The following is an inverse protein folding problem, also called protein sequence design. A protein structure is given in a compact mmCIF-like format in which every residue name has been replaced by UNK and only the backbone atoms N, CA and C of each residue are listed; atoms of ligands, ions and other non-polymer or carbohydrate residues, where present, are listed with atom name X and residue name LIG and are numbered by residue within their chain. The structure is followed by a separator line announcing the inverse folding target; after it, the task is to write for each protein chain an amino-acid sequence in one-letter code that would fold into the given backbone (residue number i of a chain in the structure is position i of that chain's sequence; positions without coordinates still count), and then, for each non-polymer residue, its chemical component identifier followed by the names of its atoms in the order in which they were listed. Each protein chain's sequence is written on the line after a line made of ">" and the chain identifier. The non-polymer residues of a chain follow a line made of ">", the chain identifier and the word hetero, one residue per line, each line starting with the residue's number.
data_IF_161612091368
#
_entry.id   IF_161612091368
#
_cell.length_a   1.000
_cell.length_b   1.000
_cell.length_c   1.000
_cell.angle_alpha   90.00
_cell.angle_beta   90.00
_cell.angle_gamma   90.00
#
_symmetry.space_group_name_H-M   'P 1'
#
loop_
_entity.id
_entity.type
_entity.pdbx_description
1 polymer ?
#
# COMPACT_ATOMS: atom_id res chain seq x y z
N UNK A 1 10.96 4.67 3.21
CA UNK A 1 9.85 4.33 2.98
C UNK A 1 9.79 3.76 2.34
N UNK A 2 10.41 3.19 0.97
CA UNK A 2 10.24 2.13 0.14
C UNK A 2 10.78 0.75 0.81
N UNK A 3 11.58 0.93 1.36
CA UNK A 3 12.59 -0.12 1.98
C UNK A 3 11.22 -0.81 2.95
N UNK A 4 10.92 0.05 4.09
CA UNK A 4 9.55 -0.62 4.66
C UNK A 4 8.49 -0.77 4.09
N UNK A 5 8.02 -1.00 2.63
CA UNK A 5 7.28 -1.13 2.10
C UNK A 5 7.45 -2.51 1.98
N UNK A 6 8.19 -2.34 0.66
CA UNK A 6 9.11 -3.66 0.68
C UNK A 6 9.01 -4.59 1.52
N UNK A 7 9.89 -4.74 2.57
CA UNK A 7 9.66 -5.75 3.47
C UNK A 7 8.72 -6.04 3.68
N UNK A 8 7.63 -5.01 4.04
CA UNK A 8 6.23 -5.58 4.54
C UNK A 8 5.70 -6.10 3.57
N UNK A 9 5.41 -6.26 2.22
CA UNK A 9 4.91 -6.18 1.23
C UNK A 9 5.48 -7.59 1.19
N UNK A 10 6.68 -8.09 1.14
CA UNK A 10 6.86 -9.25 1.34
C UNK A 10 6.88 -10.30 2.42
N UNK A 11 6.62 -9.88 3.84
CA UNK A 11 6.50 -11.28 4.45
C UNK A 11 4.76 -11.13 4.23
N UNK A 12 4.14 -10.27 4.08
CA UNK A 12 2.73 -10.05 4.36
C UNK A 12 2.15 -10.75 3.00
N UNK A 13 2.36 -11.01 1.83
CA UNK A 13 1.97 -11.56 0.62
C UNK A 13 2.44 -12.80 0.94
N UNK A 14 3.84 -13.19 1.02
CA UNK A 14 3.92 -15.10 1.95
C UNK A 14 3.14 -15.22 3.18
N UNK A 15 2.85 -14.64 4.02
CA UNK A 15 2.55 -15.23 5.48
C UNK A 15 1.09 -14.27 6.06
N UNK A 16 0.62 -13.56 5.80
CA UNK A 16 -0.31 -12.26 6.41
C UNK A 16 -1.54 -13.92 6.38
N UNK A 17 -2.24 -13.67 7.81
CA UNK A 17 -3.45 -14.37 7.93
C UNK A 17 -4.22 -13.88 6.83
N UNK A 18 -5.85 -14.62 6.73
CA UNK A 18 -6.84 -13.71 6.59
C UNK A 18 -7.78 -12.48 6.65
N UNK A 19 -7.98 -11.82 6.39
CA UNK A 19 -8.22 -10.27 6.12
C UNK A 19 -9.95 -9.98 6.46
N UNK A 20 -10.44 -9.38 7.26
CA UNK A 20 -12.25 -9.13 6.74
C UNK A 20 -11.98 -7.43 6.23
N UNK A 21 -12.13 -7.93 4.73
CA UNK A 21 -11.96 -6.74 3.83
C UNK A 21 -13.13 -5.95 4.18
N UNK A 22 -14.46 -6.29 4.21
CA UNK A 22 -15.92 -5.62 4.14
C UNK A 22 -16.17 -5.48 5.37
N UNK A 23 -15.61 -5.55 6.48
CA UNK A 23 -15.80 -5.85 7.77
C UNK A 23 -17.17 -6.24 8.25
N UNK A 24 -17.51 -7.48 7.73
CA UNK A 24 -18.74 -8.78 7.44
C UNK A 24 -18.12 -9.48 8.35
N UNK A 25 -16.56 -9.70 9.11
CA UNK A 25 -16.60 -10.54 9.30
C UNK A 25 -16.61 -12.13 8.43
N UNK A 26 -16.13 -11.39 7.39
CA UNK A 26 -15.79 -12.70 6.68
C UNK A 26 -14.06 -12.64 6.13
N UNK A 27 -13.17 -12.99 6.44
CA UNK A 27 -11.93 -12.87 6.11
C UNK A 27 -11.73 -13.55 4.87
N UNK A 28 -10.65 -12.90 4.23
CA UNK A 28 -10.66 -13.32 2.34
C UNK A 28 -9.21 -13.77 2.67
N UNK A 29 -8.76 -15.23 2.32
CA UNK A 29 -6.92 -15.50 2.21
C UNK A 29 -6.42 -14.60 1.45
N UNK A 30 -5.42 -13.93 1.54
CA UNK A 30 -4.68 -13.50 0.20
C UNK A 30 -3.25 -13.86 0.64
N UNK A 31 -2.34 -14.35 1.10
CA UNK A 31 -1.21 -14.61 1.24
C UNK A 31 -0.85 -16.84 0.78
N UNK A 32 0.54 -16.86 0.24
CA UNK A 32 0.90 -17.89 0.08
C UNK A 32 0.36 -19.23 0.90
N UNK A 33 1.29 -19.07 1.90
CA UNK A 33 1.23 -19.84 3.25
C UNK A 33 -0.56 -20.00 3.01
N UNK A 34 -1.54 -19.53 2.86
CA UNK A 34 -3.35 -19.60 3.40
C UNK A 34 -3.31 -20.04 1.69
N UNK A 35 -2.78 -21.25 0.89
CA UNK A 35 -3.49 -21.39 -0.02
C UNK A 35 -3.74 -20.89 -1.26
N UNK A 36 -3.03 -19.65 -1.55
CA UNK A 36 -2.96 -18.70 -2.35
C UNK A 36 -1.20 -19.13 -4.00
N UNK A 37 -1.62 -19.12 -4.79
CA UNK A 37 -0.46 -18.96 -5.96
C UNK A 37 -0.15 -18.08 -6.40
N UNK A 38 0.79 -17.42 -6.66
CA UNK A 38 1.19 -15.81 -7.54
C UNK A 38 0.25 -15.06 -8.43
N UNK A 39 -0.60 -16.25 -8.90
CA UNK A 39 -1.84 -14.67 -9.56
C UNK A 39 -3.44 -15.08 -8.34
N UNK A 40 -3.12 -15.79 -8.06
CA UNK A 40 -4.57 -15.50 -6.54
C UNK A 40 -3.68 -14.69 -5.64
N UNK A 41 -2.15 -14.84 -5.18
CA UNK A 41 -2.06 -13.99 -3.76
C UNK A 41 -1.78 -12.21 -4.14
N UNK A 42 -2.47 -11.93 -3.07
CA UNK A 42 -3.11 -10.39 -2.59
C UNK A 42 -2.05 -10.22 -1.53
N UNK A 43 -2.00 -8.54 -1.09
CA UNK A 43 -2.51 -8.19 -0.13
C UNK A 43 -3.57 -7.39 -0.01
N UNK A 44 -4.57 -8.48 0.99
CA UNK A 44 -6.06 -7.56 1.15
C UNK A 44 -6.25 -6.35 1.52
N UNK A 45 -6.84 -5.67 0.98
CA UNK A 45 -7.32 -4.29 1.72
C UNK A 45 -7.85 -4.04 2.90
N UNK A 46 -7.60 -2.81 3.46
CA UNK A 46 -7.61 -2.75 5.17
C UNK A 46 -9.21 -2.99 4.64
N UNK A 47 -10.43 -3.06 6.09
CA UNK A 47 -11.33 -3.49 6.47
C UNK A 47 -12.54 -1.94 5.86
N UNK A 48 -13.31 -2.17 5.81
CA UNK A 48 -14.62 -1.46 5.88
C UNK A 48 -15.06 -0.75 6.69
N UNK A 49 -15.16 -1.18 7.98
CA UNK A 49 -15.17 -0.99 9.40
C UNK A 49 -14.17 -0.02 9.82
N UNK A 50 -12.95 0.49 9.14
CA UNK A 50 -11.72 1.34 9.32
C UNK A 50 -12.35 2.33 8.54
N UNK A 51 -12.91 2.02 7.51
CA UNK A 51 -13.16 3.36 6.55
C UNK A 51 -12.01 4.19 6.29
N UNK A 52 -11.71 5.30 6.21
CA UNK A 52 -10.64 5.86 5.90
C UNK A 52 -9.78 6.95 7.73
N UNK A 53 -9.91 6.16 8.48
CA UNK A 53 -9.19 6.47 9.55
C UNK A 53 -7.69 5.41 9.43
N UNK A 54 -7.37 6.38 10.47
CA UNK A 54 -5.72 6.07 10.03
C UNK A 54 -5.41 5.24 10.93
N UNK A 55 -5.05 3.68 10.55
CA UNK A 55 -5.04 2.62 11.43
C UNK A 55 -3.69 1.92 11.34
N UNK A 56 -2.49 2.70 12.10
CA UNK A 56 -0.92 2.39 12.24
C UNK A 56 -1.33 1.29 13.29
N UNK A 57 0.29 0.47 13.30
CA UNK A 57 0.03 -0.77 14.04
C UNK A 57 -0.21 -0.25 15.62
N UNK A 58 0.01 0.61 15.95
CA UNK A 58 -0.09 1.39 17.60
C UNK A 58 -1.75 1.46 17.82
N UNK A 59 -2.47 1.84 16.86
CA UNK A 59 -3.73 1.79 17.22
C UNK A 59 -4.58 0.38 17.32
N UNK A 60 -4.08 -0.83 17.06
CA UNK A 60 -4.74 -2.29 17.33
C UNK A 60 -4.13 -2.13 18.92
N UNK A 61 -5.09 -3.07 19.69
CA UNK A 61 -4.56 -3.71 20.84
C UNK A 61 -3.64 -4.88 20.43
N UNK A 62 -3.47 -5.73 19.60
CA UNK A 62 -2.14 -6.46 19.00
C UNK A 62 -2.28 -6.62 17.61
N UNK A 63 -0.97 -7.50 17.50
CA UNK A 63 -0.65 -7.61 15.81
C UNK A 63 -1.18 -8.42 15.50
N UNK A 64 -2.08 -9.57 15.95
CA UNK A 64 -2.94 -10.35 15.35
C UNK A 64 -4.74 -9.23 15.17
N UNK A 65 -5.02 -8.62 15.55
CA UNK A 65 -5.97 -7.75 15.58
C UNK A 65 -5.50 -6.54 14.30
N UNK A 66 -4.34 -6.18 14.33
CA UNK A 66 -3.32 -5.43 13.25
C UNK A 66 -4.19 -6.37 11.93
N UNK A 67 -3.49 -7.49 11.90
CA UNK A 67 -3.32 -8.17 11.13
C UNK A 67 -4.59 -8.59 10.04
N UNK A 68 -5.74 -9.19 11.01
CA UNK A 68 -7.19 -9.22 10.68
C UNK A 68 -7.74 -8.62 10.45
N UNK A 69 -8.01 -7.15 10.71
CA UNK A 69 -8.20 -6.14 9.87
C UNK A 69 -7.42 -5.66 8.38
N UNK A 70 -6.39 -5.94 8.00
CA UNK A 70 -5.65 -5.46 7.07
C UNK A 70 -4.70 -4.57 6.88
N UNK A 71 -4.54 -4.10 8.16
CA UNK A 71 -3.29 -2.98 8.58
C UNK A 71 -2.19 -2.67 7.96
N UNK A 72 -1.61 -4.25 6.95
CA UNK A 72 -0.69 -4.29 6.20
C UNK A 72 -0.76 -3.39 4.67
N UNK A 73 -1.89 -3.41 4.56
CA UNK A 73 -2.57 -2.54 3.34
C UNK A 73 -1.60 -1.26 3.11
N UNK A 74 -2.43 -0.47 4.52
CA UNK A 74 -2.67 1.08 4.77
C UNK A 74 -0.93 1.33 4.91
N UNK A 75 -0.31 0.99 5.50
CA UNK A 75 1.09 0.79 5.61
C UNK A 75 1.99 0.93 4.43
N UNK A 76 1.83 -0.70 3.50
CA UNK A 76 2.31 -0.42 2.25
C UNK A 76 1.98 0.57 1.11
N UNK A 77 0.86 0.81 1.17
CA UNK A 77 0.17 2.39 0.50
C UNK A 77 0.88 3.38 0.06
N UNK A 78 0.82 4.27 1.70
CA UNK A 78 1.13 5.08 2.59
C UNK A 78 2.80 5.49 2.22
N UNK A 79 3.36 4.14 2.54
CA UNK A 79 4.79 3.88 2.48
C UNK A 79 5.22 4.47 0.89
N UNK A 80 4.44 3.27 0.22
CA UNK A 80 5.03 3.18 -1.30
C UNK A 80 4.52 4.56 -1.79
N UNK A 81 3.59 5.42 -1.79
CA UNK A 81 2.98 6.64 -1.95
C UNK A 81 4.03 7.88 -2.38
N UNK A 82 4.56 7.71 -0.51
CA UNK A 82 5.87 8.79 0.02
C UNK A 82 6.76 8.50 -0.71
N UNK A 83 7.43 7.20 -1.09
CA UNK A 83 8.30 6.54 -1.81
C UNK A 83 8.85 7.22 -2.86
N UNK A 84 7.40 6.83 -3.82
CA UNK A 84 7.63 7.46 -5.45
C UNK A 84 7.13 8.80 -5.78
N UNK A 85 6.98 9.68 -4.63
CA UNK A 85 6.93 10.56 -4.89
C UNK A 85 8.22 11.60 -4.91
N UNK A 86 8.61 10.86 -3.64
CA UNK A 86 10.12 11.37 -3.39
C UNK A 86 11.17 10.80 -4.69
N UNK A 87 10.37 9.84 -5.17
CA UNK A 87 11.55 9.47 -6.79
C UNK A 87 11.26 10.11 -7.46
N UNK A 88 10.44 10.76 -7.89
CA UNK A 88 10.04 11.92 -8.98
C UNK A 88 11.10 13.03 -8.95
N UNK A 89 11.40 13.34 -7.38
CA UNK A 89 12.16 14.77 -6.80
C UNK A 89 13.71 13.62 -7.23
N UNK A 90 14.31 12.57 -7.04
CA UNK A 90 15.54 12.34 -7.15
C UNK A 90 15.82 12.45 -8.61
N UNK A 91 14.81 11.97 -9.60
CA UNK A 91 15.22 11.79 -11.07
C UNK A 91 15.39 13.53 -11.47
N UNK A 92 14.21 14.04 -11.16
CA UNK A 92 14.61 15.56 -10.99
C UNK A 92 16.50 16.23 -10.50
N UNK A 93 16.40 16.04 -9.64
CA UNK A 93 17.58 16.30 -8.48
C UNK A 93 19.07 15.59 -9.52
N UNK A 94 19.15 14.31 -9.66
CA UNK A 94 20.17 14.03 -10.43
C UNK A 94 20.37 14.64 -12.09
N UNK A 95 19.11 14.44 -12.72
CA UNK A 95 19.11 15.59 -14.04
C UNK A 95 19.88 17.28 -13.84
N UNK A 96 19.67 17.49 -12.60
CA UNK A 96 19.94 18.77 -12.18
C UNK A 96 22.03 18.63 -12.05
N UNK A 97 21.92 17.85 -10.72
CA UNK A 97 23.35 17.38 -10.61
C UNK A 97 24.49 17.12 -11.97
N UNK A 98 23.94 16.60 -12.86
CA UNK A 98 24.26 16.58 -14.28
C UNK A 98 24.49 17.14 -15.36
N UNK A 99 23.55 18.31 -14.96
CA UNK A 99 23.46 19.14 -16.39
C UNK A 99 22.55 18.91 -17.53
N UNK A 100 21.68 18.16 -16.77
CA UNK A 100 20.69 17.38 -18.40
C UNK A 100 19.55 18.13 -18.35
N UNK A 101 18.71 17.89 -18.97
CA UNK A 101 17.61 18.62 -19.46
C UNK A 101 16.47 17.47 -18.32
N UNK A 102 15.23 18.18 -17.83
CA UNK A 102 14.69 17.65 -16.96
C UNK A 102 13.39 17.11 -16.44
N UNK A 103 13.08 16.44 -17.62
CA UNK A 103 11.77 16.42 -17.83
C UNK A 103 11.79 14.69 -17.89
N UNK A 104 12.72 13.82 -17.82
CA UNK A 104 12.43 12.67 -17.48
C UNK A 104 11.53 12.68 -15.77
N UNK A 105 11.60 13.04 -14.82
CA UNK A 105 11.06 13.37 -13.61
C UNK A 105 9.61 13.61 -14.01
N UNK A 106 9.35 14.28 -14.88
CA UNK A 106 7.86 15.25 -15.58
C UNK A 106 6.82 13.94 -16.21
N UNK A 107 7.78 13.30 -17.28
CA UNK A 107 7.04 11.62 -17.55
C UNK A 107 6.91 10.71 -16.82
N UNK A 108 7.46 10.91 -15.51
CA UNK A 108 7.46 9.89 -14.31
C UNK A 108 6.04 10.19 -13.69
N UNK A 109 5.73 11.18 -13.43
CA UNK A 109 4.75 12.12 -12.71
C UNK A 109 3.23 11.02 -12.98
N UNK A 110 3.21 10.69 -14.91
CA UNK A 110 2.31 10.19 -15.29
C UNK A 110 1.58 9.08 -14.26
N UNK A 111 2.71 7.26 -14.13
CA UNK A 111 2.78 6.50 -13.60
C UNK A 111 2.42 6.80 -11.80
N UNK A 112 3.03 7.79 -11.47
CA UNK A 112 2.63 8.31 -10.17
C UNK A 112 1.78 8.76 -9.88
N UNK A 113 0.68 9.18 -11.04
CA UNK A 113 -0.60 10.10 -10.68
C UNK A 113 -1.39 8.72 -10.43
N UNK A 114 -1.69 8.24 -11.97
CA UNK A 114 -2.21 6.92 -12.11
C UNK A 114 -2.52 5.90 -10.75
N UNK A 115 -0.89 6.17 -9.73
CA UNK A 115 -0.80 4.98 -8.66
C UNK A 115 -1.73 5.59 -7.50
N UNK A 116 -1.38 6.68 -7.55
CA UNK A 116 -2.68 7.71 -6.22
C UNK A 116 -3.86 7.60 -6.89
N UNK A 117 -4.22 7.71 -7.92
CA UNK A 117 -5.87 7.64 -8.33
C UNK A 117 -6.26 6.72 -7.75
N UNK A 118 -5.47 5.44 -7.88
CA UNK A 118 -6.21 4.27 -7.75
C UNK A 118 -5.77 3.67 -5.67
N UNK A 119 -4.91 3.87 -5.32
CA UNK A 119 -4.68 3.74 -3.96
C UNK A 119 -4.90 4.72 -3.19
N UNK A 120 -5.10 6.04 -3.36
CA UNK A 120 -5.73 6.96 -2.07
C UNK A 120 -6.78 7.84 -2.97
N UNK A 121 -6.94 8.58 -4.21
CA UNK A 121 -8.47 9.27 -4.25
C UNK A 121 -9.30 8.45 -4.71
N UNK A 122 -9.81 7.17 -5.25
CA UNK A 122 -10.82 6.41 -5.36
C UNK A 122 -11.00 6.14 -3.60
N UNK A 123 -10.56 5.56 -3.07
CA UNK A 123 -10.61 5.24 -1.44
C UNK A 123 -10.85 6.49 -0.64
N UNK A 124 -10.55 7.73 -0.66
CA UNK A 124 -10.77 8.70 -0.58
C UNK A 124 -12.42 8.70 -0.78
N UNK A 125 -12.58 9.06 -2.11
CA UNK A 125 -13.90 9.06 -2.94
C UNK A 125 -15.22 8.06 -2.50
N UNK A 126 -14.57 7.36 -2.16
CA UNK A 126 -15.45 6.03 -1.22
C UNK A 126 -15.91 5.82 0.05
N UNK A 127 -15.28 6.67 0.67
CA UNK A 127 -14.87 7.10 2.02
C UNK A 127 -14.36 5.81 2.56
N UNK A 128 -13.57 4.78 1.75
CA UNK A 128 -13.14 3.33 2.51
C UNK A 128 -11.72 3.32 1.79
N UNK A 129 -10.78 2.37 2.70
CA UNK A 129 -9.58 1.67 1.84
C UNK A 129 -9.91 0.29 1.34
N UNK A 130 -10.90 -0.28 1.72
CA UNK A 130 -11.44 -1.70 1.46
C UNK A 130 -11.72 -1.71 -0.23
#
# INVERSE_FOLDING_TARGET
>A
TLLTATSVFIIAFVAAPPVDIDGIREPVAGSLLYGNNIISGAIIPSSAAIGIHFYPIWEAASLDEWLYNGGPYELIVLHFILGVCCYIGREWELSYRLGMRPWISVAFTAPVAAAAAVFLVYPIGQGSFS
#
